data_IF_646648257482
#
_entry.id   IF_646648257482
#
_cell.length_a   1.000
_cell.length_b   1.000
_cell.length_c   1.000
_cell.angle_alpha   90.00
_cell.angle_beta   90.00
_cell.angle_gamma   90.00
#
_symmetry.space_group_name_H-M   'P 1'
#
loop_
_entity.id
_entity.type
_entity.pdbx_description
1 polymer ?
#
# COMPACT_ATOMS: atom_id res chain seq x y z
N UNK A 1 11.68 3.25 10.24
CA UNK A 1 12.80 3.49 9.62
C UNK A 1 12.23 4.84 9.27
N UNK A 2 13.14 6.26 9.46
CA UNK A 2 12.88 7.45 9.00
C UNK A 2 13.24 7.44 7.41
N UNK A 3 13.08 8.01 6.19
CA UNK A 3 13.56 8.46 4.99
C UNK A 3 13.58 9.73 5.03
N UNK A 4 14.57 10.65 4.47
CA UNK A 4 14.48 12.06 4.14
C UNK A 4 13.68 12.00 2.55
N UNK A 5 12.82 13.34 2.82
CA UNK A 5 11.59 13.88 1.69
C UNK A 5 12.56 14.50 0.92
N UNK A 6 14.03 15.69 1.20
CA UNK A 6 14.54 16.75 0.99
C UNK A 6 16.34 16.40 0.74
N UNK A 7 16.49 14.66 1.07
CA UNK A 7 17.63 14.70 0.82
C UNK A 7 17.77 13.11 0.84
N UNK A 8 18.97 12.55 1.05
CA UNK A 8 19.49 11.07 0.39
C UNK A 8 20.00 10.30 1.28
N UNK A 9 19.03 10.11 2.86
CA UNK A 9 19.55 9.54 3.51
C UNK A 9 17.72 8.17 4.30
N UNK A 10 18.74 7.48 4.84
CA UNK A 10 17.69 7.04 6.12
C UNK A 10 18.06 5.98 6.76
N UNK A 11 17.14 6.08 8.19
CA UNK A 11 17.66 5.33 9.19
C UNK A 11 16.93 4.69 9.62
N UNK A 12 16.99 3.20 10.40
CA UNK A 12 16.39 2.66 11.42
C UNK A 12 16.51 3.06 12.86
N UNK A 13 14.85 3.66 13.27
CA UNK A 13 14.43 4.50 14.78
C UNK A 13 14.48 3.63 15.49
N UNK A 14 13.87 2.43 15.88
CA UNK A 14 13.80 1.83 16.32
C UNK A 14 13.39 0.36 16.03
N UNK A 15 13.67 -1.32 16.95
CA UNK A 15 13.87 -2.44 16.29
C UNK A 15 13.15 -3.21 17.58
N UNK A 16 12.08 -3.89 17.43
CA UNK A 16 11.47 -4.23 18.42
C UNK A 16 11.12 -5.98 18.23
N UNK A 17 11.61 -6.54 18.78
CA UNK A 17 11.42 -8.50 18.80
C UNK A 17 9.61 -8.54 19.95
N UNK A 18 8.80 -8.70 18.77
CA UNK A 18 7.41 -8.89 19.19
C UNK A 18 6.59 -9.96 19.15
N UNK A 19 6.30 -10.49 19.56
CA UNK A 19 5.11 -12.11 19.30
C UNK A 19 3.94 -11.84 18.77
N UNK A 20 3.68 -10.32 18.86
CA UNK A 20 2.23 -9.61 18.10
C UNK A 20 2.20 -8.28 18.77
N UNK A 21 1.32 -7.35 18.18
CA UNK A 21 1.08 -5.93 19.44
C UNK A 21 -0.46 -6.17 18.54
N UNK A 22 -1.33 -5.33 19.36
CA UNK A 22 -2.42 -4.30 18.88
C UNK A 22 -2.12 -3.33 17.85
N UNK A 23 -3.81 -3.01 17.31
CA UNK A 23 -3.10 -1.89 16.34
C UNK A 23 -3.30 -0.28 17.45
N UNK A 24 -3.58 -0.51 18.89
CA UNK A 24 -2.77 0.82 19.94
C UNK A 24 -1.51 0.55 20.39
N UNK A 25 -1.03 -0.49 20.93
CA UNK A 25 0.11 -0.40 20.89
C UNK A 25 1.18 -0.07 20.10
N UNK A 26 0.56 -0.67 18.39
CA UNK A 26 1.89 0.02 17.46
C UNK A 26 1.85 1.41 17.40
N UNK A 27 0.47 1.94 17.23
CA UNK A 27 0.33 3.72 17.41
C UNK A 27 1.02 4.07 18.64
N UNK A 28 0.77 3.88 19.57
CA UNK A 28 1.59 4.52 20.61
C UNK A 28 3.09 4.22 20.55
N UNK A 29 3.56 3.13 19.87
CA UNK A 29 4.99 3.39 19.25
C UNK A 29 5.51 4.07 18.32
N UNK A 30 4.69 4.27 17.40
CA UNK A 30 4.69 5.26 16.41
C UNK A 30 4.62 6.65 17.01
N UNK A 31 3.72 6.93 17.67
CA UNK A 31 3.47 8.21 18.93
C UNK A 31 4.85 8.44 19.02
N UNK A 32 5.48 7.88 19.62
CA UNK A 32 7.25 7.85 20.47
C UNK A 32 8.07 8.15 19.61
N UNK A 33 7.80 7.11 17.99
CA UNK A 33 9.39 7.65 17.67
C UNK A 33 8.82 9.10 16.85
N UNK A 34 7.75 9.71 16.57
CA UNK A 34 7.19 10.57 15.98
C UNK A 34 7.68 11.98 16.98
N UNK A 35 7.26 11.66 18.45
CA UNK A 35 8.15 12.91 19.74
C UNK A 35 9.27 12.69 19.48
N UNK A 36 10.05 11.41 19.39
CA UNK A 36 11.40 11.42 19.60
C UNK A 36 12.36 12.23 18.39
N UNK A 37 11.93 12.04 17.23
CA UNK A 37 12.34 12.39 16.03
C UNK A 37 11.82 14.18 15.94
N UNK A 38 10.80 14.78 16.44
CA UNK A 38 10.46 15.98 17.16
C UNK A 38 11.75 16.63 17.89
N UNK A 39 11.76 16.11 18.64
CA UNK A 39 12.64 16.58 19.84
C UNK A 39 14.19 16.93 19.06
N UNK A 40 14.92 16.22 18.35
CA UNK A 40 15.63 16.47 17.35
C UNK A 40 15.68 17.15 16.51
N UNK A 41 14.90 18.04 15.98
CA UNK A 41 14.56 18.87 14.95
C UNK A 41 13.81 18.36 13.93
N UNK A 42 13.46 17.28 13.23
CA UNK A 42 13.22 16.64 12.91
C UNK A 42 11.37 16.76 12.55
N UNK A 43 11.57 17.41 11.30
CA UNK A 43 10.07 17.52 10.71
C UNK A 43 9.24 16.18 10.46
N UNK A 44 8.64 15.15 10.81
CA UNK A 44 7.65 14.18 10.19
C UNK A 44 6.34 14.69 9.50
N UNK A 45 6.89 15.20 8.05
CA UNK A 45 5.44 15.01 7.29
C UNK A 45 4.34 13.78 7.19
N UNK A 46 4.76 12.70 6.74
CA UNK A 46 4.16 11.55 6.89
C UNK A 46 3.99 9.94 6.97
N UNK A 47 3.42 9.32 7.15
CA UNK A 47 3.50 7.77 7.93
C UNK A 47 3.07 7.21 6.47
N UNK A 48 4.71 6.39 6.15
CA UNK A 48 4.14 5.04 5.05
C UNK A 48 3.71 3.69 5.33
N UNK A 49 3.02 2.71 5.52
CA UNK A 49 2.50 1.35 5.54
C UNK A 49 2.10 1.31 4.47
N UNK A 50 2.27 -0.47 4.28
CA UNK A 50 1.36 -1.64 3.94
C UNK A 50 -0.09 -1.71 3.91
N UNK A 51 -0.76 -2.19 3.44
CA UNK A 51 -2.34 -2.59 3.84
C UNK A 51 -2.88 -3.67 4.73
N UNK A 52 -2.11 -4.30 5.07
CA UNK A 52 -2.31 -5.50 6.60
C UNK A 52 -3.97 -5.18 7.58
N UNK A 53 -4.71 -5.95 7.70
CA UNK A 53 -5.53 -5.33 8.90
C UNK A 53 -5.13 -4.63 9.91
N UNK A 54 -3.98 -4.73 10.93
CA UNK A 54 -3.51 -4.57 11.61
C UNK A 54 -3.01 -3.30 11.75
N UNK A 55 -2.74 -2.75 10.62
CA UNK A 55 -2.22 -1.19 10.05
C UNK A 55 -3.19 -0.58 10.14
N UNK A 56 -4.28 -0.78 9.48
CA UNK A 56 -5.91 0.00 9.58
C UNK A 56 -5.78 -0.11 10.96
N UNK A 57 -6.01 -0.74 11.54
CA UNK A 57 -6.26 -0.89 12.74
C UNK A 57 -5.16 0.50 13.88
N UNK A 58 -3.97 0.36 13.52
CA UNK A 58 -3.38 1.52 14.04
C UNK A 58 -3.31 2.72 13.83
N UNK A 59 -3.50 2.76 12.03
CA UNK A 59 -4.08 4.32 11.53
C UNK A 59 -5.12 4.76 11.95
N UNK A 60 -6.35 4.16 12.82
CA UNK A 60 -7.93 4.35 13.14
C UNK A 60 -6.99 4.97 14.92
N UNK A 61 -6.24 3.87 15.41
CA UNK A 61 -5.74 4.43 16.60
C UNK A 61 -4.99 5.74 16.87
N UNK A 62 -4.35 5.83 15.84
CA UNK A 62 -3.84 7.46 15.64
C UNK A 62 -4.57 8.28 15.08
N UNK A 63 -6.12 8.06 14.77
CA UNK A 63 -6.97 9.51 14.26
C UNK A 63 -7.05 9.26 12.78
N UNK A 64 -6.25 8.58 11.86
CA UNK A 64 -6.76 8.08 10.72
C UNK A 64 -7.79 7.52 10.18
N UNK A 65 -9.05 8.09 9.23
CA UNK A 65 -9.67 7.24 8.90
C UNK A 65 -9.46 7.01 7.25
N UNK A 66 -9.43 5.74 6.61
CA UNK A 66 -9.21 5.39 5.47
C UNK A 66 -10.46 4.89 4.65
N UNK A 67 -11.45 4.94 5.45
CA UNK A 67 -12.69 4.71 4.76
C UNK A 67 -12.95 5.18 3.72
N UNK A 68 -13.21 4.82 2.04
CA UNK A 68 -13.51 5.95 1.10
C UNK A 68 -14.68 6.71 1.30
N UNK A 69 -15.47 6.59 2.31
CA UNK A 69 -16.96 6.89 2.41
C UNK A 69 -17.10 8.41 3.37
N UNK A 70 -15.86 8.64 4.13
CA UNK A 70 -15.11 9.35 5.25
C UNK A 70 -14.11 8.93 4.69
N UNK A 71 -12.99 10.01 4.27
CA UNK A 71 -11.48 9.57 4.40
C UNK A 71 -10.97 10.72 5.03
N UNK A 72 -9.93 10.14 6.33
CA UNK A 72 -9.38 11.59 6.72
C UNK A 72 -7.88 10.80 6.75
N UNK A 73 -6.97 11.22 5.50
CA UNK A 73 -5.75 10.14 5.39
C UNK A 73 -4.97 11.15 6.00
N UNK A 74 -5.11 11.39 7.46
CA UNK A 74 -4.47 12.18 7.92
C UNK A 74 -4.64 11.71 9.79
N UNK A 75 -3.61 12.07 10.51
CA UNK A 75 -3.58 11.98 12.02
C UNK A 75 -2.74 13.63 12.81
N UNK A 76 -3.36 14.13 13.78
CA UNK A 76 -2.37 15.43 14.27
C UNK A 76 -1.50 14.53 14.75
N UNK A 77 0.03 15.51 14.49
CA UNK A 77 0.88 15.46 15.56
C UNK A 77 1.46 15.09 16.16
N UNK A 78 1.59 14.19 17.81
CA UNK A 78 1.00 14.28 19.02
C UNK A 78 1.95 15.12 19.93
N UNK A 79 2.85 16.17 19.26
CA UNK A 79 2.80 17.21 20.34
C UNK A 79 2.61 18.83 19.66
N UNK A 80 1.99 18.61 18.42
CA UNK A 80 1.34 20.11 17.99
C UNK A 80 0.03 19.36 17.00
N UNK A 81 -1.21 19.64 17.82
CA UNK A 81 -2.13 19.69 16.89
C UNK A 81 -2.55 20.39 15.84
N UNK A 82 -1.60 21.53 15.73
CA UNK A 82 -2.30 22.15 14.61
C UNK A 82 -1.73 21.23 13.34
N UNK A 83 -0.40 20.44 13.31
CA UNK A 83 -0.09 19.79 12.14
C UNK A 83 -0.15 18.59 11.83
N UNK A 84 -0.03 18.37 11.01
CA UNK A 84 -1.03 17.02 10.24
C UNK A 84 0.39 15.86 9.75
N UNK A 85 0.07 14.78 10.18
CA UNK A 85 1.14 13.72 9.45
C UNK A 85 -0.39 12.84 8.29
N UNK A 86 0.56 13.02 7.02
CA UNK A 86 -0.52 12.53 6.40
C UNK A 86 0.10 10.91 5.74
N UNK A 87 -1.01 9.92 5.65
CA UNK A 87 -1.06 8.78 5.63
C UNK A 87 -0.97 8.32 4.11
N UNK A 88 0.00 7.62 4.18
CA UNK A 88 0.53 7.30 2.75
C UNK A 88 0.22 4.94 2.65
N UNK A 89 0.04 5.08 1.76
CA UNK A 89 0.16 3.60 1.74
C UNK A 89 0.81 3.39 0.10
N UNK A 90 1.95 1.73 0.98
CA UNK A 90 2.59 1.21 0.07
C UNK A 90 1.86 0.56 -1.33
N UNK A 91 2.53 2.30 -2.43
CA UNK A 91 1.36 1.84 -3.83
C UNK A 91 2.02 0.14 -4.32
N UNK A 92 3.14 -0.18 -4.37
CA UNK A 92 3.52 -1.56 -5.13
C UNK A 92 2.52 -2.73 -4.31
N UNK A 93 2.14 -2.37 -3.12
CA UNK A 93 1.43 -3.64 -2.19
C UNK A 93 0.11 -3.09 -2.78
N UNK A 94 -0.45 -1.94 -2.94
CA UNK A 94 -1.81 -1.54 -2.77
C UNK A 94 -2.40 -2.17 -4.65
N UNK A 95 -1.22 -1.62 -5.53
CA UNK A 95 -1.61 -2.54 -6.77
C UNK A 95 -1.76 -3.81 -6.91
N UNK A 96 -0.82 -4.90 -5.73
CA UNK A 96 -0.72 -5.75 -5.99
C UNK A 96 -2.38 -6.73 -5.15
N UNK A 97 -2.43 -5.90 -4.11
CA UNK A 97 -4.05 -6.16 -3.81
C UNK A 97 -5.09 -6.35 -4.44
N UNK A 98 -4.99 -4.95 -5.91
CA UNK A 98 -6.16 -4.91 -7.10
C UNK A 98 -5.76 -5.94 -7.51
N UNK A 99 -5.09 -6.36 -8.45
CA UNK A 99 -4.44 -7.57 -9.40
C UNK A 99 -5.04 -8.45 -8.49
N UNK A 100 -4.87 -8.96 -7.29
CA UNK A 100 -5.08 -10.48 -6.68
C UNK A 100 -6.78 -10.30 -6.86
N UNK A 101 -7.09 -8.84 -6.35
CA UNK A 101 -8.72 -9.02 -6.47
C UNK A 101 -9.50 -9.22 -7.85
N UNK A 102 -8.83 -8.99 -8.77
CA UNK A 102 -9.36 -8.96 -10.02
C UNK A 102 -8.98 -10.10 -10.32
N UNK A 103 -8.01 -11.03 -10.18
CA UNK A 103 -7.71 -12.27 -10.32
C UNK A 103 -8.74 -13.48 -9.30
N UNK A 104 -9.13 -13.24 -8.11
CA UNK A 104 -9.75 -14.01 -7.31
C UNK A 104 -11.23 -13.70 -7.76
N UNK A 105 -11.49 -12.57 -7.82
CA UNK A 105 -13.18 -12.13 -8.04
C UNK A 105 -13.91 -12.69 -9.60
N UNK A 106 -12.63 -12.79 -10.46
CA UNK A 106 -12.60 -12.75 -12.34
C UNK A 106 -13.76 -11.62 -12.53
N UNK A 107 -14.96 -10.76 -11.71
CA UNK A 107 -15.30 -9.84 -12.60
C UNK A 107 -15.70 -8.64 -11.21
N UNK A 108 -15.65 -7.46 -11.55
CA UNK A 108 -15.68 -6.23 -10.68
C UNK A 108 -16.52 -5.53 -11.71
N UNK A 109 -17.38 -4.62 -10.46
CA UNK A 109 -18.28 -4.39 -11.30
C UNK A 109 -17.72 -2.33 -11.16
N UNK A 110 -17.91 -1.79 -12.18
CA UNK A 110 -17.72 -0.50 -11.94
C UNK A 110 -19.20 0.40 -11.45
N UNK A 111 -18.83 1.69 -11.70
CA UNK A 111 -20.19 2.39 -10.73
C UNK A 111 -21.48 2.80 -11.48
N UNK A 112 -21.17 2.02 -12.86
CA UNK A 112 -22.55 2.10 -13.78
C UNK A 112 -22.82 0.50 -14.38
N UNK A 113 -22.39 -0.31 -13.37
CA UNK A 113 -22.64 -1.79 -13.47
C UNK A 113 -22.06 -2.30 -15.36
N UNK A 114 -20.77 -1.33 -15.30
CA UNK A 114 -19.80 -2.05 -16.37
C UNK A 114 -18.94 -3.57 -15.60
N UNK A 115 -18.80 -4.66 -16.72
CA UNK A 115 -18.09 -5.63 -16.01
C UNK A 115 -16.51 -5.68 -16.83
N UNK A 116 -15.62 -5.00 -15.55
CA UNK A 116 -14.14 -5.31 -15.17
C UNK A 116 -14.12 -7.48 -15.23
N UNK A 117 -13.63 -8.01 -16.33
CA UNK A 117 -13.14 -8.77 -16.32
C UNK A 117 -11.31 -9.50 -16.34
N UNK A 118 -11.28 -10.30 -15.55
CA UNK A 118 -9.99 -11.03 -15.47
C UNK A 118 -10.13 -11.51 -16.59
N UNK A 119 -10.53 -12.48 -17.72
CA UNK A 119 -10.51 -12.95 -18.94
C UNK A 119 -10.17 -12.18 -20.52
N UNK A 120 -10.47 -11.08 -20.37
CA UNK A 120 -9.64 -9.63 -20.99
C UNK A 120 -8.41 -9.99 -21.05
N UNK A 121 -7.60 -10.12 -20.02
CA UNK A 121 -6.09 -10.17 -19.89
C UNK A 121 -5.51 -11.24 -19.94
N UNK A 122 -6.36 -12.71 -20.15
CA UNK A 122 -6.45 -13.84 -20.54
C UNK A 122 -6.63 -14.09 -21.88
N UNK A 123 -7.25 -13.31 -22.40
CA UNK A 123 -7.97 -13.61 -23.86
C UNK A 123 -6.89 -12.91 -24.65
N UNK A 124 -6.42 -11.42 -24.37
CA UNK A 124 -5.47 -10.71 -24.69
C UNK A 124 -3.86 -11.66 -24.97
N UNK A 125 -3.42 -12.34 -23.65
CA UNK A 125 -2.18 -13.07 -23.69
C UNK A 125 -2.23 -14.16 -24.56
N UNK A 126 -3.58 -14.92 -25.19
CA UNK A 126 -3.71 -16.03 -25.90
C UNK A 126 -3.47 -14.81 -26.92
N UNK A 127 -4.24 -13.96 -27.47
CA UNK A 127 -4.13 -13.67 -28.72
C UNK A 127 -2.15 -12.92 -29.33
N UNK A 128 -1.95 -12.65 -28.30
CA UNK A 128 -0.27 -11.98 -28.31
C UNK A 128 0.73 -13.29 -28.56
N UNK A 129 0.15 -14.61 -28.27
CA UNK A 129 0.84 -15.73 -28.08
C UNK A 129 0.56 -16.31 -29.53
N UNK A 130 -0.53 -16.62 -29.90
CA UNK A 130 -1.23 -16.94 -31.03
C UNK A 130 -0.86 -16.15 -32.15
N UNK A 131 -0.62 -14.71 -32.39
CA UNK A 131 -0.15 -14.15 -33.26
C UNK A 131 1.44 -13.77 -33.39
N UNK A 132 2.35 -14.06 -32.32
CA UNK A 132 3.40 -14.03 -32.12
C UNK A 132 3.66 -12.46 -32.23
N UNK A 133 2.96 -11.64 -31.99
CA UNK A 133 3.07 -10.22 -31.60
C UNK A 133 2.70 -9.27 -30.33
N UNK A 134 3.56 -8.83 -29.86
CA UNK A 134 3.41 -7.67 -28.68
C UNK A 134 2.79 -6.41 -28.88
N UNK A 135 1.74 -6.26 -28.06
CA UNK A 135 1.23 -4.54 -28.24
C UNK A 135 1.84 -3.82 -27.52
N UNK A 136 2.98 -3.49 -27.15
CA UNK A 136 4.12 -3.22 -26.30
C UNK A 136 3.68 -3.06 -25.22
N UNK A 137 2.74 -3.90 -24.27
CA UNK A 137 2.87 -4.33 -22.94
C UNK A 137 3.84 -5.32 -22.23
N UNK A 138 3.96 -6.00 -21.22
CA UNK A 138 5.15 -6.50 -20.66
C UNK A 138 4.01 -7.40 -20.23
N UNK A 139 2.94 -7.58 -20.37
CA UNK A 139 2.01 -9.31 -20.11
C UNK A 139 2.90 -10.37 -20.45
N UNK A 140 2.80 -11.35 -19.87
CA UNK A 140 3.55 -12.46 -19.41
C UNK A 140 3.02 -13.93 -19.20
N UNK A 141 3.35 -14.99 -19.41
CA UNK A 141 2.20 -16.23 -18.85
C UNK A 141 2.49 -15.49 -17.18
N UNK A 142 3.21 -15.62 -16.59
CA UNK A 142 3.43 -15.30 -15.00
C UNK A 142 2.59 -14.13 -14.49
N UNK A 143 2.04 -13.49 -15.53
CA UNK A 143 1.02 -11.89 -15.08
C UNK A 143 -0.22 -12.88 -14.72
N UNK A 144 -0.53 -14.14 -15.93
CA UNK A 144 -1.80 -14.77 -15.51
C UNK A 144 -1.71 -15.89 -14.46
N UNK A 145 -0.38 -16.38 -14.66
CA UNK A 145 -0.32 -17.82 -13.51
C UNK A 145 0.29 -16.89 -12.05
N UNK A 146 -0.43 -16.04 -11.82
CA UNK A 146 -0.07 -15.36 -10.63
C UNK A 146 0.03 -16.03 -8.88
N UNK A 147 -0.66 -16.85 -8.90
CA UNK A 147 -0.64 -17.85 -8.00
C UNK A 147 0.46 -18.29 -7.39
N UNK A 148 1.14 -18.36 -8.27
CA UNK A 148 2.89 -19.18 -8.32
C UNK A 148 3.82 -17.94 -8.11
N UNK A 149 3.15 -16.75 -8.16
CA UNK A 149 3.81 -15.53 -7.88
C UNK A 149 3.41 -14.37 -7.41
N UNK A 150 2.25 -14.79 -6.33
CA UNK A 150 1.98 -13.58 -5.56
C UNK A 150 2.45 -12.61 -5.10
N UNK A 151 3.62 -13.08 -4.50
CA UNK A 151 4.74 -11.72 -3.86
C UNK A 151 5.18 -10.91 -4.82
N UNK A 152 5.57 -10.95 -6.20
CA UNK A 152 6.50 -10.43 -6.42
C UNK A 152 5.99 -8.96 -7.18
N UNK A 153 6.46 -8.00 -7.26
CA UNK A 153 5.98 -6.38 -7.18
C UNK A 153 6.34 -6.26 -8.52
N UNK A 154 7.27 -6.97 -8.79
CA UNK A 154 8.16 -6.29 -9.84
C UNK A 154 6.83 -6.66 -11.54
N UNK A 155 6.21 -8.02 -11.18
CA UNK A 155 5.07 -8.72 -12.04
C UNK A 155 3.41 -7.75 -11.71
N UNK A 156 3.57 -7.02 -10.79
CA UNK A 156 2.46 -6.04 -10.41
C UNK A 156 2.43 -4.53 -11.09
N UNK A 157 3.63 -3.96 -11.93
CA UNK A 157 3.64 -2.70 -12.07
C UNK A 157 3.89 -2.45 -13.14
N UNK A 158 3.95 -3.75 -13.96
CA UNK A 158 4.56 -4.02 -15.47
C UNK A 158 3.04 -4.61 -16.17
N UNK A 159 1.70 -4.44 -16.51
CA UNK A 159 1.04 -4.75 -17.26
C UNK A 159 1.96 -4.62 -18.77
#
# INVERSE_FOLDING_TARGET
>A
MVVSVDGSWKVPCGYFFVNGLSGEERANLVKVCIQRLTDTGIKVISLTCDGPSCHFSMLSSLGACLDPSKMIPYFPHPQNKNEKIWVLLDVCHMLKLVRNTLAEKAIILDKDNGKILWQYLVDLHKLQNDEGLRLGNKLKKAHIQWQQQKMKVNIVQQP
#
